data_IF_743553771357
#
_entry.id   IF_743553771357
#
_cell.length_a   1.000
_cell.length_b   1.000
_cell.length_c   1.000
_cell.angle_alpha   90.00
_cell.angle_beta   90.00
_cell.angle_gamma   90.00
#
_symmetry.space_group_name_H-M   'P 1'
#
loop_
_entity.id
_entity.type
_entity.pdbx_description
1 polymer ?
#
# COMPACT_ATOMS: atom_id res chain seq x y z
N UNK A 1 -25.19 -9.24 18.83
CA UNK A 1 -23.61 -8.86 18.33
C UNK A 1 -23.89 -6.74 17.73
N UNK A 2 -22.54 -6.56 18.32
CA UNK A 2 -23.17 -4.85 18.30
C UNK A 2 -22.02 -4.32 16.85
N UNK A 3 -22.93 -3.35 16.53
CA UNK A 3 -22.48 -2.98 15.05
C UNK A 3 -21.16 -2.21 15.30
N UNK A 4 -20.56 -2.32 14.19
CA UNK A 4 -19.25 -1.58 13.73
C UNK A 4 -20.18 -0.32 13.62
N UNK A 5 -19.17 0.97 14.03
CA UNK A 5 -19.15 1.89 13.43
C UNK A 5 -18.47 2.68 12.67
N UNK A 6 -17.98 2.78 11.03
CA UNK A 6 -16.99 3.21 10.88
C UNK A 6 -17.45 4.93 10.00
N UNK A 7 -16.33 5.23 10.63
CA UNK A 7 -16.59 6.99 10.61
C UNK A 7 -15.26 7.18 9.16
N UNK A 8 -15.91 7.99 7.72
CA UNK A 8 -14.75 8.15 6.32
C UNK A 8 -14.49 9.64 7.09
N UNK A 9 -12.94 9.68 7.62
CA UNK A 9 -12.76 10.85 8.33
C UNK A 9 -11.68 11.80 6.77
N UNK A 10 -11.18 10.48 5.73
CA UNK A 10 -11.02 11.25 4.87
C UNK A 10 -11.97 11.40 3.10
N UNK A 11 -11.24 12.31 2.32
CA UNK A 11 -12.15 12.70 0.76
C UNK A 11 -12.40 11.45 0.12
N UNK A 12 -12.86 11.09 -0.70
CA UNK A 12 -13.57 10.61 -1.32
C UNK A 12 -12.64 9.66 -2.20
N UNK A 13 -11.98 10.92 -2.66
CA UNK A 13 -10.78 10.74 -3.88
C UNK A 13 -9.33 11.07 -3.49
N UNK A 14 -9.21 10.73 -1.67
CA UNK A 14 -7.96 10.86 -1.38
C UNK A 14 -6.48 10.27 -2.00
N UNK A 15 -7.15 8.67 -2.26
CA UNK A 15 -6.34 7.44 -2.79
C UNK A 15 -5.54 8.27 -4.34
N UNK A 16 -6.73 7.91 -5.09
CA UNK A 16 -6.26 8.92 -6.36
C UNK A 16 -5.46 10.13 -6.53
N UNK A 17 -5.71 10.90 -5.61
CA UNK A 17 -5.24 12.31 -5.25
C UNK A 17 -3.79 11.87 -4.93
N UNK A 18 -3.31 11.28 -3.55
CA UNK A 18 -2.35 11.04 -3.00
C UNK A 18 -1.46 10.15 -3.99
N UNK A 19 -1.64 9.23 -4.89
CA UNK A 19 -1.20 8.48 -5.97
C UNK A 19 -0.05 9.57 -7.05
N UNK A 20 -1.64 10.35 -7.54
CA UNK A 20 -0.72 11.51 -8.96
C UNK A 20 0.10 12.00 -8.07
N UNK A 21 0.39 12.79 -7.07
CA UNK A 21 0.99 13.22 -6.24
C UNK A 21 2.35 12.60 -6.07
N UNK A 22 2.62 11.84 -5.32
CA UNK A 22 3.39 10.70 -4.82
C UNK A 22 4.30 10.32 -6.53
N UNK A 23 3.30 10.23 -7.68
CA UNK A 23 3.97 9.51 -8.48
C UNK A 23 3.98 10.65 -9.48
N UNK A 24 3.93 11.84 -9.83
CA UNK A 24 4.25 13.17 -10.25
C UNK A 24 6.04 13.83 -9.33
N UNK A 25 5.65 13.32 -8.09
CA UNK A 25 7.13 13.57 -7.29
C UNK A 25 8.37 13.17 -7.43
N UNK A 26 7.72 11.10 -7.35
CA UNK A 26 9.16 10.45 -7.57
C UNK A 26 9.50 10.37 -8.97
N UNK A 27 8.78 10.40 -9.85
CA UNK A 27 8.74 9.80 -11.64
C UNK A 27 9.74 11.18 -11.96
N UNK A 28 9.37 12.48 -11.33
CA UNK A 28 10.43 13.45 -11.79
C UNK A 28 11.45 13.57 -11.09
N UNK A 29 11.94 13.00 -10.14
CA UNK A 29 13.02 12.78 -9.03
C UNK A 29 14.42 12.47 -9.62
N UNK A 30 15.77 12.70 -9.27
CA UNK A 30 17.07 12.28 -9.74
C UNK A 30 17.38 11.78 -8.33
N UNK A 31 17.03 10.19 -8.17
CA UNK A 31 17.05 9.17 -8.69
C UNK A 31 15.61 8.97 -8.77
N UNK A 32 14.77 8.69 -9.48
CA UNK A 32 13.35 8.58 -9.15
C UNK A 32 13.01 7.59 -7.88
N UNK A 33 11.88 7.71 -7.30
CA UNK A 33 11.52 6.60 -5.60
C UNK A 33 9.92 6.77 -6.28
N UNK A 34 9.33 5.89 -5.57
CA UNK A 34 8.10 5.52 -5.43
C UNK A 34 7.77 5.34 -3.85
N UNK A 35 6.48 5.75 -2.83
CA UNK A 35 6.65 5.53 -1.65
C UNK A 35 5.60 3.40 -1.70
N UNK A 36 6.55 2.78 -0.86
CA UNK A 36 5.94 1.16 -0.98
C UNK A 36 4.90 0.91 -0.35
N UNK A 37 3.97 2.26 -0.20
CA UNK A 37 2.35 2.16 0.07
C UNK A 37 1.49 1.25 -0.91
N UNK A 38 2.04 1.91 -2.36
CA UNK A 38 1.20 1.58 -3.26
C UNK A 38 1.51 0.41 -3.81
N UNK A 39 2.80 -0.22 -2.90
CA UNK A 39 2.74 -2.03 -3.35
C UNK A 39 1.51 -2.81 -3.20
N UNK A 40 0.24 -2.30 -2.21
CA UNK A 40 -0.10 -3.11 -1.65
C UNK A 40 -1.96 -3.06 -2.02
N UNK A 41 -1.88 -3.24 -3.62
CA UNK A 41 -3.37 -2.92 -4.36
C UNK A 41 -3.34 -4.34 -3.86
N UNK A 42 -4.90 -5.03 -4.78
CA UNK A 42 -5.21 -6.47 -4.52
C UNK A 42 -4.07 -7.47 -4.76
N UNK A 43 -3.78 -6.97 -5.78
CA UNK A 43 -2.57 -8.12 -6.37
C UNK A 43 -1.57 -7.99 -5.69
N UNK A 44 -1.01 -7.34 -5.55
CA UNK A 44 0.16 -6.73 -4.51
C UNK A 44 0.08 -7.18 -2.97
N UNK A 45 -1.21 -7.43 -2.55
CA UNK A 45 -1.48 -7.66 -1.37
C UNK A 45 -1.28 -9.32 -1.46
N UNK A 46 -1.81 -10.15 -2.24
CA UNK A 46 -1.73 -11.47 -2.91
C UNK A 46 -0.09 -11.58 -2.50
N UNK A 47 0.83 -11.44 -3.33
CA UNK A 47 1.83 -11.80 -3.36
C UNK A 47 2.46 -11.35 -2.26
N UNK A 48 2.00 -9.83 -1.68
CA UNK A 48 3.02 -10.04 0.14
C UNK A 48 2.53 -11.47 1.05
N UNK A 49 1.22 -11.83 0.84
CA UNK A 49 0.70 -12.73 1.32
C UNK A 49 1.96 -14.32 1.09
N UNK A 50 2.03 -14.10 -0.35
CA UNK A 50 2.68 -15.40 -0.78
C UNK A 50 4.48 -15.33 -0.34
N UNK A 51 4.46 -14.21 -0.36
CA UNK A 51 6.28 -13.72 0.35
C UNK A 51 6.10 -14.04 1.46
N UNK A 52 4.95 -13.78 2.37
CA UNK A 52 5.50 -14.25 3.76
C UNK A 52 5.37 -16.15 4.20
N UNK A 53 5.39 -16.92 3.05
CA UNK A 53 5.07 -18.26 3.12
C UNK A 53 6.92 -18.77 2.61
N UNK A 54 7.59 -17.53 1.98
CA UNK A 54 8.71 -18.23 1.77
C UNK A 54 9.82 -19.23 2.55
N UNK A 55 10.28 -19.80 2.39
CA UNK A 55 11.37 -20.35 3.18
C UNK A 55 12.59 -18.94 3.75
N UNK A 56 12.71 -17.94 2.73
CA UNK A 56 13.96 -17.21 3.13
C UNK A 56 13.25 -15.94 3.10
N UNK A 57 12.05 -15.58 3.33
CA UNK A 57 11.29 -14.65 3.84
C UNK A 57 11.08 -14.64 5.64
N UNK A 58 11.47 -15.35 6.98
CA UNK A 58 11.20 -15.33 7.76
C UNK A 58 10.80 -14.49 9.07
N UNK A 59 10.85 -13.02 8.44
CA UNK A 59 10.09 -12.21 9.09
C UNK A 59 8.58 -12.12 10.28
N UNK A 60 7.77 -13.36 9.03
CA UNK A 60 6.75 -13.64 9.27
C UNK A 60 5.93 -14.40 10.45
N UNK A 61 6.90 -15.32 11.09
CA UNK A 61 7.21 -16.59 11.67
C UNK A 61 7.35 -16.91 12.80
N UNK A 62 7.27 -15.31 13.74
CA UNK A 62 7.37 -14.98 15.24
C UNK A 62 6.12 -16.08 16.03
#
# INVERSE_FOLDING_TARGET
MTALHVERCLPDDYLATALREDARAGLSASPKTLPPKWLYDEYGSELFEKITQLEEYYPTRA
#
